data_IF_968123215664
#
_entry.id   IF_968123215664
#
_cell.length_a   1.000
_cell.length_b   1.000
_cell.length_c   1.000
_cell.angle_alpha   90.00
_cell.angle_beta   90.00
_cell.angle_gamma   90.00
#
_symmetry.space_group_name_H-M   'P 1'
#
loop_
_entity.id
_entity.type
_entity.pdbx_description
1 polymer ?
#
# COMPACT_ATOMS: atom_id res chain seq x y z
N UNK A 1 -1.42 1.75 10.80
CA UNK A 1 -1.81 1.85 10.95
C UNK A 1 -2.22 2.71 10.25
N UNK A 2 -3.40 3.46 10.23
CA UNK A 2 -4.13 4.98 9.60
C UNK A 2 -4.95 6.12 10.46
N UNK A 3 -4.62 7.38 10.54
CA UNK A 3 -5.51 8.43 10.93
C UNK A 3 -6.22 8.83 10.14
N UNK A 4 -7.64 8.73 10.94
CA UNK A 4 -8.69 9.60 9.80
C UNK A 4 -9.18 10.55 10.94
N UNK A 5 -10.14 11.87 10.76
CA UNK A 5 -10.52 12.68 11.36
C UNK A 5 -12.27 11.95 11.41
N UNK A 6 -12.88 11.87 12.36
CA UNK A 6 -14.35 11.75 12.95
C UNK A 6 -14.66 12.74 13.84
N UNK A 7 -16.02 13.20 13.26
CA UNK A 7 -16.52 14.59 14.50
C UNK A 7 -15.12 15.30 14.53
N UNK A 8 -14.43 15.61 13.84
CA UNK A 8 -13.33 16.97 14.29
C UNK A 8 -12.46 15.96 14.98
N UNK A 9 -12.29 14.81 15.35
CA UNK A 9 -11.72 14.15 16.43
C UNK A 9 -10.17 12.92 15.55
N UNK A 10 -8.76 12.85 16.24
CA UNK A 10 -8.20 12.12 14.65
C UNK A 10 -8.83 10.62 15.84
N UNK A 11 -9.10 9.71 14.67
CA UNK A 11 -8.99 7.91 15.42
C UNK A 11 -7.86 7.61 14.30
N UNK A 12 -7.48 6.49 15.04
CA UNK A 12 -6.34 5.55 14.91
C UNK A 12 -6.95 4.63 14.76
N UNK A 13 -7.31 4.02 13.14
CA UNK A 13 -7.63 2.71 12.70
C UNK A 13 -6.26 1.61 11.97
N UNK A 14 -6.68 0.36 12.87
CA UNK A 14 -5.80 -0.82 12.41
C UNK A 14 -6.72 -1.26 11.06
N UNK A 15 -6.00 -0.87 9.62
CA UNK A 15 -7.09 -1.15 8.49
C UNK A 15 -6.78 -2.60 7.74
N UNK A 16 -5.45 -3.27 7.85
CA UNK A 16 -5.06 -4.42 7.42
C UNK A 16 -3.69 -4.23 8.34
N UNK A 17 -3.19 -5.73 8.80
CA UNK A 17 -2.52 -6.23 8.93
C UNK A 17 -1.76 -6.99 8.07
N UNK A 18 -0.62 -7.25 7.05
CA UNK A 18 -0.61 -8.51 6.19
C UNK A 18 0.73 -8.69 6.17
N UNK A 19 0.92 -9.42 6.95
CA UNK A 19 2.50 -10.38 7.11
C UNK A 19 2.51 -11.30 5.91
N UNK A 20 3.04 -11.66 5.18
CA UNK A 20 3.43 -12.44 4.17
C UNK A 20 5.06 -12.54 4.36
N UNK A 21 5.61 -13.63 5.12
CA UNK A 21 6.89 -14.07 5.39
C UNK A 21 7.47 -14.94 4.37
N UNK A 22 6.55 -15.87 3.94
CA UNK A 22 6.95 -16.40 3.00
C UNK A 22 5.62 -16.99 2.29
N UNK A 23 5.40 -17.41 1.24
CA UNK A 23 4.76 -18.76 0.33
C UNK A 23 5.55 -19.73 -0.09
N UNK A 24 4.70 -20.83 0.86
CA UNK A 24 5.17 -21.89 1.58
C UNK A 24 5.26 -23.01 -0.03
N UNK A 25 3.93 -22.25 -0.41
CA UNK A 25 3.74 -23.58 -1.65
C UNK A 25 4.13 -23.09 -3.13
N UNK A 26 4.95 -22.10 -3.14
CA UNK A 26 5.82 -21.53 -4.39
C UNK A 26 6.85 -21.50 -4.44
N UNK A 27 8.29 -22.22 -3.80
CA UNK A 27 9.39 -21.63 -4.22
C UNK A 27 10.15 -21.19 -5.42
N UNK A 28 9.34 -19.87 -6.37
CA UNK A 28 9.94 -19.17 -7.20
C UNK A 28 11.55 -18.44 -6.64
N UNK A 29 12.16 -18.65 -7.39
CA UNK A 29 13.41 -17.97 -7.91
C UNK A 29 13.43 -16.54 -8.34
N UNK A 30 12.06 -15.87 -8.57
CA UNK A 30 11.77 -14.64 -8.81
C UNK A 30 10.34 -14.37 -8.15
N UNK A 31 10.47 -13.64 -6.49
CA UNK A 31 9.90 -13.80 -5.47
C UNK A 31 8.99 -12.60 -6.07
N UNK A 32 7.57 -12.31 -5.87
CA UNK A 32 6.87 -11.15 -5.80
C UNK A 32 7.00 -10.53 -4.53
N UNK A 33 7.56 -9.40 -4.72
CA UNK A 33 7.67 -8.80 -3.19
C UNK A 33 6.84 -7.54 -3.28
N UNK A 34 6.71 -7.63 -2.24
CA UNK A 34 5.72 -6.46 -1.52
C UNK A 34 6.21 -5.84 0.04
N UNK A 35 6.21 -4.36 -0.60
CA UNK A 35 6.73 -3.77 0.88
C UNK A 35 5.75 -2.24 0.90
N UNK A 36 5.36 -1.95 2.24
CA UNK A 36 4.96 -0.50 2.50
C UNK A 36 6.03 0.45 2.30
N UNK A 37 5.98 1.43 1.46
CA UNK A 37 7.21 2.22 1.06
C UNK A 37 7.17 3.14 1.90
N UNK A 38 5.90 3.90 1.83
CA UNK A 38 5.75 5.15 2.84
C UNK A 38 3.96 5.21 2.82
N UNK A 39 3.69 6.10 3.42
CA UNK A 39 2.47 7.01 4.07
C UNK A 39 2.78 8.10 4.06
N UNK A 40 1.72 8.83 3.28
CA UNK A 40 1.85 10.36 2.76
C UNK A 40 0.45 10.73 2.41
N UNK A 41 0.14 12.23 3.27
CA UNK A 41 -0.86 12.70 2.12
C UNK A 41 -0.34 13.49 1.02
N UNK A 42 -1.12 12.66 0.22
CA UNK A 42 -0.22 13.57 -1.20
C UNK A 42 -1.50 13.96 -1.76
N UNK A 43 -2.30 14.42 -1.76
CA UNK A 43 -3.66 15.19 -2.32
C UNK A 43 -3.94 16.54 -1.89
N UNK A 44 -3.30 16.20 -0.20
CA UNK A 44 -3.93 17.60 0.05
C UNK A 44 -5.41 17.76 0.99
N UNK A 45 -5.99 16.41 1.13
CA UNK A 45 -7.11 16.28 1.65
C UNK A 45 -7.72 15.58 2.71
N UNK A 46 -5.97 15.84 3.65
CA UNK A 46 -5.73 15.44 4.99
C UNK A 46 -6.22 13.62 5.38
N UNK A 47 -6.74 13.29 4.11
CA UNK A 47 -6.28 11.35 4.19
C UNK A 47 -5.25 11.00 4.02
N UNK A 48 -4.57 9.87 4.44
CA UNK A 48 -3.26 9.40 3.89
C UNK A 48 -3.36 8.36 2.90
N UNK A 49 -2.72 8.35 1.97
CA UNK A 49 -2.23 7.55 0.97
C UNK A 49 -1.67 6.61 1.15
N UNK A 50 -1.19 5.14 1.00
CA UNK A 50 -0.41 4.31 1.29
C UNK A 50 0.13 3.94 -0.19
N UNK A 51 1.53 4.20 -0.22
CA UNK A 51 2.46 3.79 -0.88
C UNK A 51 2.74 2.38 -0.86
N UNK A 52 2.80 1.32 -2.02
CA UNK A 52 3.13 0.31 -2.42
C UNK A 52 4.10 -0.35 -3.08
N UNK A 53 5.32 -0.40 -2.56
CA UNK A 53 6.22 -0.75 -3.39
C UNK A 53 6.02 -2.35 -3.83
N UNK A 54 6.28 -2.73 -5.09
CA UNK A 54 6.21 -4.43 -5.67
C UNK A 54 7.08 -4.56 -6.82
N UNK A 55 8.15 -5.39 -6.37
CA UNK A 55 8.75 -5.70 -7.94
C UNK A 55 8.78 -7.58 -8.28
N UNK A 56 8.97 -7.71 -9.34
CA UNK A 56 8.57 -9.05 -9.78
C UNK A 56 9.97 -8.87 -10.97
N UNK A 57 10.76 -10.21 -11.15
CA UNK A 57 11.77 -10.49 -11.58
C UNK A 57 12.44 -9.28 -12.18
N UNK A 58 12.26 -8.58 -13.28
CA UNK A 58 13.02 -7.64 -13.64
C UNK A 58 11.96 -6.12 -14.12
N UNK A 59 10.57 -6.67 -13.61
CA UNK A 59 9.99 -5.26 -13.39
C UNK A 59 9.81 -4.75 -11.62
N UNK A 60 9.76 -3.52 -11.54
CA UNK A 60 9.37 -3.01 -10.37
C UNK A 60 8.36 -2.22 -10.75
N UNK A 61 7.78 -1.37 -9.17
CA UNK A 61 6.65 -0.61 -9.88
C UNK A 61 6.01 0.13 -8.34
N UNK A 62 5.30 1.48 -8.23
CA UNK A 62 4.51 1.48 -7.34
C UNK A 62 3.40 1.38 -7.44
N UNK A 63 2.40 1.67 -6.26
CA UNK A 63 0.85 1.51 -6.09
C UNK A 63 0.51 2.50 -4.89
N UNK A 64 -0.36 3.23 -4.95
CA UNK A 64 -0.90 3.98 -4.26
C UNK A 64 -2.27 4.42 -3.98
N UNK A 65 -2.92 3.85 -2.88
CA UNK A 65 -3.84 3.66 -2.50
C UNK A 65 -4.55 4.46 -1.59
N UNK A 66 -5.63 4.94 -1.60
CA UNK A 66 -6.40 6.01 -0.66
C UNK A 66 -7.54 5.24 -0.01
N UNK A 67 -8.04 5.66 1.23
CA UNK A 67 -8.85 4.95 2.45
C UNK A 67 -10.16 5.26 2.01
N UNK A 68 -11.10 5.02 1.34
CA UNK A 68 -12.41 5.40 0.73
C UNK A 68 -13.49 5.03 1.08
N UNK A 69 -14.68 4.93 2.31
CA UNK A 69 -15.37 4.63 2.75
C UNK A 69 -15.02 2.81 3.39
N UNK A 70 -13.57 2.85 4.30
CA UNK A 70 -13.07 2.11 4.43
C UNK A 70 -12.75 0.54 3.70
N UNK A 71 -12.76 1.34 2.56
CA UNK A 71 -12.09 0.79 1.13
C UNK A 71 -10.92 0.97 0.75
N UNK A 72 -9.60 0.08 0.33
CA UNK A 72 -8.66 0.71 -0.04
C UNK A 72 -8.55 0.77 -1.46
N UNK A 73 -8.95 1.81 -2.54
CA UNK A 73 -8.72 2.23 -3.69
C UNK A 73 -7.14 2.68 -4.55
N UNK A 74 -7.45 1.99 -5.42
CA UNK A 74 -5.79 2.28 -6.45
C UNK A 74 -6.08 3.14 -7.02
N UNK A 75 -5.56 4.72 -6.56
CA UNK A 75 -5.54 5.97 -7.16
C UNK A 75 -5.08 6.22 -8.00
N UNK A 76 -3.33 5.80 -8.04
CA UNK A 76 -2.25 5.97 -9.06
C UNK A 76 -1.45 4.43 -8.92
N UNK A 77 -1.00 4.04 -9.99
CA UNK A 77 -0.14 3.18 -10.06
C UNK A 77 0.81 3.68 -11.47
N UNK A 78 2.15 3.28 -11.20
CA UNK A 78 3.42 3.28 -12.39
C UNK A 78 4.54 2.21 -12.00
N UNK A 79 5.20 1.78 -13.26
CA UNK A 79 5.91 0.93 -13.13
C UNK A 79 7.09 0.93 -14.05
N UNK A 80 8.11 0.34 -14.37
CA UNK A 80 9.53 -0.10 -15.11
C UNK A 80 9.84 -1.47 -14.83
N UNK A 81 9.97 -1.72 -16.16
CA UNK A 81 10.45 -3.69 -16.59
C UNK A 81 11.04 -4.12 -17.70
N UNK A 82 11.98 -4.51 -18.08
CA UNK A 82 12.60 -4.99 -19.22
C UNK A 82 11.29 -5.71 -20.14
#
# INVERSE_FOLDING_TARGET
>A
MFRKYVDGEAVDQVLLEHIIIEDPEYPSPYRLLFSVDSIADLDGDGIMELIVFSQYYEGLGWSIFKLIDNNLELVASNGLGA
#
